data_IF_211371052737
#
_entry.id   IF_211371052737
#
_cell.length_a   1.000
_cell.length_b   1.000
_cell.length_c   1.000
_cell.angle_alpha   90.00
_cell.angle_beta   90.00
_cell.angle_gamma   90.00
#
_symmetry.space_group_name_H-M   'P 1'
#
loop_
_entity.id
_entity.type
_entity.pdbx_description
1 polymer ?
#
# COMPACT_ATOMS: atom_id res chain seq x y z
N UNK A 1 -52.61 31.33 21.62
CA UNK A 1 -52.34 31.11 20.66
C UNK A 1 -50.61 32.23 20.43
N UNK A 2 -50.43 32.88 21.11
CA UNK A 2 -49.09 33.61 21.52
C UNK A 2 -48.16 33.46 22.55
N UNK A 3 -48.72 32.45 23.10
CA UNK A 3 -47.40 31.71 24.30
C UNK A 3 -46.24 30.96 23.39
N UNK A 4 -46.93 30.04 22.37
CA UNK A 4 -46.60 29.09 20.69
C UNK A 4 -45.51 29.81 19.94
N UNK A 5 -45.74 31.36 19.91
CA UNK A 5 -45.25 32.06 18.99
C UNK A 5 -43.87 31.96 19.89
N UNK A 6 -43.67 32.69 21.01
CA UNK A 6 -42.38 33.24 21.62
C UNK A 6 -41.60 31.78 21.89
N UNK A 7 -42.01 30.82 22.28
CA UNK A 7 -41.45 29.60 22.29
C UNK A 7 -40.51 28.95 20.89
N UNK A 8 -41.34 29.37 19.94
CA UNK A 8 -40.41 28.83 18.62
C UNK A 8 -39.44 30.09 18.08
N UNK A 9 -39.78 31.06 18.36
CA UNK A 9 -38.85 31.86 18.70
C UNK A 9 -37.64 31.75 19.37
N UNK A 10 -38.04 31.89 20.51
CA UNK A 10 -36.89 31.65 21.43
C UNK A 10 -35.58 29.90 20.54
N UNK A 11 -36.43 29.31 20.47
CA UNK A 11 -35.99 27.74 20.48
C UNK A 11 -35.08 27.86 18.93
N UNK A 12 -35.49 29.22 18.16
CA UNK A 12 -35.02 29.42 16.83
C UNK A 12 -33.56 30.17 16.75
N UNK A 13 -33.45 31.01 18.10
CA UNK A 13 -32.45 31.93 18.55
C UNK A 13 -31.39 31.36 19.34
N UNK A 14 -31.88 30.02 19.97
CA UNK A 14 -31.14 29.17 20.56
C UNK A 14 -30.33 28.26 19.55
N UNK A 15 -30.58 27.39 18.47
CA UNK A 15 -30.13 27.18 17.42
C UNK A 15 -29.09 27.88 16.24
N UNK A 16 -29.34 29.10 16.49
CA UNK A 16 -28.31 29.90 15.70
C UNK A 16 -27.23 30.30 16.18
N UNK A 17 -27.45 30.04 17.62
CA UNK A 17 -26.41 30.81 18.57
C UNK A 17 -25.67 29.39 18.69
N UNK A 18 -26.09 28.28 19.13
CA UNK A 18 -25.35 26.63 19.08
C UNK A 18 -25.13 27.10 17.67
N UNK A 19 -25.21 26.84 16.52
CA UNK A 19 -25.03 27.14 14.93
C UNK A 19 -23.63 27.80 14.98
N UNK A 20 -23.94 29.10 15.63
CA UNK A 20 -22.56 30.37 15.11
C UNK A 20 -21.17 29.44 15.85
N UNK A 21 -21.38 29.18 17.17
CA UNK A 21 -20.59 28.54 18.28
C UNK A 21 -19.97 27.47 17.33
N UNK A 22 -21.00 26.62 16.61
CA UNK A 22 -20.13 25.33 15.92
C UNK A 22 -18.98 25.65 15.26
N UNK A 23 -19.40 26.66 13.91
CA UNK A 23 -19.18 27.31 12.87
C UNK A 23 -17.63 27.61 13.42
N UNK A 24 -17.61 28.51 14.41
CA UNK A 24 -16.36 29.20 15.10
C UNK A 24 -15.44 28.64 15.46
N UNK A 25 -15.98 27.28 15.96
CA UNK A 25 -14.72 26.05 16.02
C UNK A 25 -14.20 25.11 15.03
N UNK A 26 -14.99 25.15 13.95
CA UNK A 26 -14.43 24.47 12.75
C UNK A 26 -13.12 25.06 11.95
N UNK A 27 -12.08 24.13 11.98
CA UNK A 27 -11.10 24.49 11.13
C UNK A 27 -10.95 24.35 9.90
N UNK A 28 -11.42 25.23 8.58
CA UNK A 28 -11.72 24.58 7.46
C UNK A 28 -10.14 24.42 6.87
N UNK A 29 -9.23 25.55 7.52
CA UNK A 29 -7.86 25.23 6.65
C UNK A 29 -7.22 23.32 6.94
N UNK A 30 -7.45 23.10 7.46
CA UNK A 30 -7.25 21.58 7.92
C UNK A 30 -7.23 20.94 6.79
N UNK A 31 -8.66 20.57 5.99
CA UNK A 31 -9.39 20.19 5.52
C UNK A 31 -9.60 20.57 3.81
N UNK A 32 -8.81 21.65 3.40
CA UNK A 32 -8.60 22.06 1.97
C UNK A 32 -7.82 21.13 1.14
N UNK A 33 -7.15 20.61 1.35
CA UNK A 33 -6.39 19.14 0.56
C UNK A 33 -7.16 18.45 0.19
N UNK A 34 -8.33 17.72 1.59
CA UNK A 34 -9.18 16.89 1.10
C UNK A 34 -10.35 17.47 0.88
N UNK A 35 -10.81 18.79 0.57
CA UNK A 35 -12.06 18.96 0.50
C UNK A 35 -12.91 17.63 -0.05
N UNK A 36 -12.46 17.01 -1.62
CA UNK A 36 -13.54 16.76 -2.23
C UNK A 36 -13.16 14.47 -2.21
N UNK A 37 -12.66 14.62 -0.94
CA UNK A 37 -11.88 13.24 -0.80
C UNK A 37 -13.42 12.76 -0.12
N UNK A 38 -13.83 11.46 -0.91
CA UNK A 38 -14.75 10.40 -0.11
C UNK A 38 -14.26 9.34 0.30
N UNK A 39 -14.81 9.88 1.77
CA UNK A 39 -14.45 8.76 2.90
C UNK A 39 -15.45 7.50 2.73
N UNK A 40 -15.20 6.60 2.66
CA UNK A 40 -15.58 4.87 2.41
C UNK A 40 -16.27 4.30 3.70
N UNK A 41 -17.89 4.63 3.71
CA UNK A 41 -18.75 4.09 4.42
C UNK A 41 -17.62 2.33 4.41
N UNK A 42 -17.83 1.85 5.43
CA UNK A 42 -16.90 0.31 5.45
C UNK A 42 -17.83 -0.80 4.55
N UNK A 43 -17.81 -1.47 3.98
CA UNK A 43 -18.68 -2.63 2.94
C UNK A 43 -20.34 -3.17 3.92
N UNK A 44 -20.28 -2.95 5.11
CA UNK A 44 -21.54 -3.35 5.71
C UNK A 44 -22.39 -2.21 5.78
N UNK A 45 -22.21 -0.78 5.18
CA UNK A 45 -22.88 0.22 5.24
C UNK A 45 -22.96 0.70 3.82
N UNK A 46 -23.41 -0.16 2.73
CA UNK A 46 -23.79 0.09 1.35
C UNK A 46 -24.74 0.92 1.26
N UNK A 47 -25.88 0.87 2.10
CA UNK A 47 -27.07 1.78 1.79
C UNK A 47 -27.10 3.30 2.35
N UNK A 48 -25.76 3.68 3.22
CA UNK A 48 -25.54 5.32 3.51
C UNK A 48 -24.43 5.72 2.36
N UNK A 49 -25.27 6.73 2.49
CA UNK A 49 -24.21 8.01 1.76
C UNK A 49 -22.87 8.06 1.97
N UNK A 50 -21.72 8.46 1.32
CA UNK A 50 -20.77 9.11 1.42
C UNK A 50 -21.38 10.64 1.90
N UNK A 51 -19.84 11.15 2.22
CA UNK A 51 -20.10 12.66 2.48
C UNK A 51 -18.73 13.19 2.42
N UNK A 52 -18.23 14.07 1.63
CA UNK A 52 -17.17 15.00 1.53
C UNK A 52 -17.08 16.01 2.74
N UNK A 53 -15.84 16.35 2.68
CA UNK A 53 -15.95 17.80 3.72
C UNK A 53 -16.04 18.85 3.01
N UNK A 54 -16.53 19.59 1.40
CA UNK A 54 -17.23 20.36 0.79
C UNK A 54 -18.58 20.26 1.29
N UNK A 55 -19.18 18.86 0.77
CA UNK A 55 -20.65 18.94 0.77
C UNK A 55 -20.87 18.80 2.47
N UNK A 56 -20.07 18.55 3.37
CA UNK A 56 -20.54 18.44 5.37
C UNK A 56 -20.18 20.02 4.91
N UNK A 57 -19.26 20.86 4.69
CA UNK A 57 -19.19 22.47 4.59
C UNK A 57 -20.23 23.03 4.84
N UNK A 58 -21.23 22.96 3.11
CA UNK A 58 -22.18 23.12 2.90
C UNK A 58 -23.49 22.90 3.68
N UNK A 59 -23.44 21.86 3.65
CA UNK A 59 -24.80 21.22 4.88
C UNK A 59 -24.40 21.68 6.35
N UNK A 60 -23.36 21.98 6.66
CA UNK A 60 -22.88 22.95 8.21
C UNK A 60 -23.72 24.15 7.92
N UNK A 61 -23.28 25.20 6.81
CA UNK A 61 -23.44 26.26 6.79
C UNK A 61 -25.19 26.58 6.60
N UNK A 62 -25.94 25.42 5.79
CA UNK A 62 -26.95 25.81 5.79
C UNK A 62 -27.97 25.18 7.30
N UNK A 63 -27.17 25.35 8.46
CA UNK A 63 -27.72 25.01 9.62
C UNK A 63 -27.75 23.33 10.42
N UNK A 64 -27.66 22.49 9.20
CA UNK A 64 -27.55 21.31 9.59
C UNK A 64 -26.67 20.93 10.72
N UNK A 65 -27.48 20.73 12.09
CA UNK A 65 -26.61 19.61 12.79
C UNK A 65 -25.95 18.47 12.28
N UNK A 66 -24.84 17.70 12.70
CA UNK A 66 -23.78 16.39 12.91
C UNK A 66 -25.56 15.47 12.60
N UNK A 67 -26.34 15.20 13.84
CA UNK A 67 -27.44 14.94 13.97
C UNK A 67 -28.27 14.92 12.63
N UNK A 68 -28.76 15.72 12.02
CA UNK A 68 -29.84 16.33 11.56
C UNK A 68 -28.92 15.64 9.63
N UNK A 69 -27.75 15.62 9.88
CA UNK A 69 -26.88 15.35 8.62
C UNK A 69 -27.21 13.64 8.22
N UNK A 70 -27.05 13.18 9.53
CA UNK A 70 -27.16 11.66 9.59
C UNK A 70 -28.41 11.36 9.25
N UNK A 71 -29.13 12.09 9.93
CA UNK A 71 -31.23 11.74 9.18
C UNK A 71 -30.97 11.96 7.89
N UNK A 72 -30.31 12.50 6.92
CA UNK A 72 -30.32 12.28 5.66
C UNK A 72 -29.83 11.07 4.61
N UNK A 73 -29.39 10.54 5.44
CA UNK A 73 -29.02 9.08 5.21
C UNK A 73 -27.45 8.89 4.93
N UNK A 74 -26.89 10.10 5.70
CA UNK A 74 -25.02 10.20 5.47
C UNK A 74 -24.76 9.31 7.18
N UNK A 75 -23.69 8.58 6.82
CA UNK A 75 -23.14 7.63 7.39
C UNK A 75 -22.28 8.67 8.97
N UNK A 76 -23.10 8.12 9.86
CA UNK A 76 -22.31 8.45 11.59
C UNK A 76 -21.08 8.34 11.71
N UNK A 77 -20.38 7.48 11.22
CA UNK A 77 -19.06 7.44 11.24
C UNK A 77 -17.90 8.80 10.87
N UNK A 78 -18.67 8.87 9.65
CA UNK A 78 -17.64 10.00 8.97
C UNK A 78 -18.24 11.26 9.19
N UNK A 79 -19.07 11.59 9.76
CA UNK A 79 -20.02 13.22 9.66
C UNK A 79 -19.37 13.31 11.32
N UNK A 80 -19.38 12.15 12.49
CA UNK A 80 -18.61 12.37 13.52
C UNK A 80 -16.72 12.83 13.48
N UNK A 81 -16.66 11.99 12.33
CA UNK A 81 -15.04 12.24 12.24
C UNK A 81 -14.53 13.50 11.39
N UNK A 82 -15.38 14.09 10.64
CA UNK A 82 -15.38 14.99 10.05
C UNK A 82 -14.93 16.19 11.47
N UNK A 83 -16.89 16.57 12.00
CA UNK A 83 -16.69 16.80 13.36
C UNK A 83 -15.44 17.30 13.73
N UNK A 84 -14.98 16.14 14.38
CA UNK A 84 -13.78 16.19 15.22
C UNK A 84 -12.65 16.41 14.60
N UNK A 85 -12.11 15.73 13.68
CA UNK A 85 -11.20 16.71 13.00
C UNK A 85 -10.90 18.42 12.90
N UNK A 86 -11.86 18.46 12.26
CA UNK A 86 -12.20 20.11 12.26
C UNK A 86 -12.23 20.69 13.61
N UNK A 87 -12.72 19.70 14.37
CA UNK A 87 -12.37 20.67 15.77
C UNK A 87 -10.89 21.21 16.33
N UNK A 88 -10.17 20.09 15.74
CA UNK A 88 -8.26 19.70 16.20
C UNK A 88 -8.55 18.83 17.29
N UNK A 89 -9.44 18.06 17.53
CA UNK A 89 -9.54 17.35 18.50
C UNK A 89 -8.53 16.13 18.20
N UNK A 90 -8.44 15.47 16.87
CA UNK A 90 -7.49 14.71 15.93
C UNK A 90 -6.17 15.65 15.46
N UNK A 91 -4.99 15.25 16.27
CA UNK A 91 -3.71 15.65 16.25
C UNK A 91 -2.39 14.81 16.13
N UNK A 92 -2.86 13.81 14.65
CA UNK A 92 -2.25 12.96 13.87
C UNK A 92 -2.30 13.69 12.27
N UNK A 93 -0.46 14.11 12.38
CA UNK A 93 -0.10 14.01 10.79
C UNK A 93 0.15 12.68 9.92
N UNK A 94 -0.43 13.05 8.63
CA UNK A 94 -0.49 11.57 7.71
C UNK A 94 1.14 11.11 7.84
N UNK A 95 2.38 11.87 8.48
CA UNK A 95 3.56 11.65 7.83
C UNK A 95 4.01 10.30 9.48
N UNK A 96 3.27 11.36 10.36
CA UNK A 96 3.00 10.20 11.93
C UNK A 96 2.56 8.87 11.64
N UNK A 97 1.38 9.22 11.45
CA UNK A 97 0.38 8.11 11.25
C UNK A 97 0.78 6.88 10.21
N UNK A 98 1.13 7.16 9.12
CA UNK A 98 2.22 6.23 8.38
C UNK A 98 3.22 5.23 8.69
N UNK A 99 3.84 6.27 9.56
CA UNK A 99 5.18 5.26 10.45
C UNK A 99 4.91 4.83 11.56
N UNK A 100 3.91 5.14 12.08
CA UNK A 100 3.50 4.59 12.82
C UNK A 100 2.59 3.31 12.63
N UNK A 101 2.01 2.97 11.68
CA UNK A 101 1.04 2.34 10.95
C UNK A 101 1.72 0.93 10.47
N UNK A 102 3.26 1.32 9.83
CA UNK A 102 4.15 0.59 9.28
C UNK A 102 4.59 -0.33 10.36
N UNK A 103 4.58 0.06 11.31
CA UNK A 103 5.03 -0.87 12.93
C UNK A 103 3.97 -1.28 13.79
N UNK A 104 2.87 -0.46 14.00
CA UNK A 104 2.04 -0.77 15.11
C UNK A 104 0.45 -1.19 14.33
N UNK A 105 -0.29 -2.26 15.44
CA UNK A 105 -1.31 -1.89 14.61
C UNK A 105 -2.15 -1.16 14.86
N UNK A 106 -3.64 -1.33 14.05
CA UNK A 106 -4.58 0.33 14.57
C UNK A 106 -4.54 0.43 16.04
N UNK A 107 -4.80 -0.39 16.70
CA UNK A 107 -5.71 -0.55 18.13
C UNK A 107 -4.32 0.25 19.07
N UNK A 108 -3.40 0.03 18.51
CA UNK A 108 -2.02 1.19 19.70
C UNK A 108 -1.81 1.98 19.46
N UNK A 109 -2.12 2.53 18.21
CA UNK A 109 -1.58 3.92 17.41
C UNK A 109 -3.30 4.93 18.62
N UNK A 110 -4.36 3.75 18.54
CA UNK A 110 -5.81 4.55 19.18
C UNK A 110 -5.49 4.73 20.82
N UNK A 111 -4.88 4.13 21.41
CA UNK A 111 -4.65 4.14 22.92
C UNK A 111 -3.07 5.21 22.68
N UNK A 112 -2.51 5.14 21.76
CA UNK A 112 -1.15 6.21 22.12
C UNK A 112 -1.44 7.84 21.58
N UNK A 113 -2.69 7.89 20.83
CA UNK A 113 -2.99 9.41 20.58
C UNK A 113 -4.38 9.58 21.33
N UNK A 114 -4.84 8.78 22.09
CA UNK A 114 -6.27 8.37 22.66
C UNK A 114 -7.50 9.21 21.25
N UNK A 115 -7.26 8.27 20.22
CA UNK A 115 -8.50 8.31 19.39
C UNK A 115 -8.86 7.19 18.68
N UNK A 116 -10.31 7.40 18.74
CA UNK A 116 -11.35 6.51 18.19
C UNK A 116 -10.88 5.77 17.04
N UNK A 117 -10.50 4.02 16.97
CA UNK A 117 -10.71 2.97 16.16
C UNK A 117 -11.16 3.35 14.54
N UNK A 118 -12.24 3.82 14.72
CA UNK A 118 -13.20 4.36 13.44
C UNK A 118 -12.84 5.64 12.70
N UNK A 119 -11.84 6.85 13.60
CA UNK A 119 -11.22 8.01 13.24
C UNK A 119 -9.57 7.78 12.29
N UNK A 120 -9.08 6.91 13.43
CA UNK A 120 -8.19 6.46 12.46
C UNK A 120 -8.16 5.96 11.13
N UNK A 121 -9.13 4.95 10.70
CA UNK A 121 -9.80 4.07 9.78
C UNK A 121 -9.96 5.12 8.90
N UNK A 122 -10.92 6.00 9.57
CA UNK A 122 -11.58 7.54 8.39
C UNK A 122 -10.03 8.42 7.86
N UNK A 123 -9.07 8.95 9.07
CA UNK A 123 -7.78 9.07 8.37
C UNK A 123 -6.63 8.47 7.70
N UNK A 124 -6.91 7.09 7.79
CA UNK A 124 -6.48 6.26 6.83
C UNK A 124 -6.49 6.25 5.62
N UNK A 125 -8.31 6.38 5.60
CA UNK A 125 -8.54 7.10 4.17
C UNK A 125 -8.27 7.68 3.61
N UNK A 126 -8.29 9.46 3.89
CA UNK A 126 -8.36 10.50 3.99
C UNK A 126 -6.92 10.66 3.77
N UNK A 127 -5.55 9.85 3.91
CA UNK A 127 -4.62 10.25 3.58
C UNK A 127 -3.89 8.87 2.51
N UNK A 128 -4.64 8.29 2.03
CA UNK A 128 -4.44 7.14 0.90
C UNK A 128 -3.68 6.33 1.68
N UNK A 129 -3.58 5.75 2.71
CA UNK A 129 -2.99 4.86 3.32
C UNK A 129 -3.27 3.75 2.77
N UNK A 130 -2.80 3.03 2.30
CA UNK A 130 -2.88 1.19 2.14
C UNK A 130 -3.54 0.18 3.44
N UNK A 131 -4.82 -0.08 3.60
CA UNK A 131 -4.75 -0.88 4.53
C UNK A 131 -3.74 -1.90 4.74
N UNK A 132 -3.19 -2.13 5.89
CA UNK A 132 -2.64 -3.58 6.17
C UNK A 132 -3.47 -4.40 7.40
N UNK A 133 -3.01 -6.27 6.76
CA UNK A 133 -4.08 -6.58 7.53
C UNK A 133 -3.64 -7.32 8.71
N UNK A 134 -4.49 -7.97 9.60
CA UNK A 134 -3.53 -8.05 10.78
C UNK A 134 -2.58 -9.15 11.03
N UNK A 135 -2.45 -10.23 9.82
CA UNK A 135 -1.23 -10.65 9.12
C UNK A 135 -0.10 -10.09 8.54
N UNK A 136 -0.60 -9.13 8.12
CA UNK A 136 1.22 -8.22 8.08
C UNK A 136 1.37 -8.37 8.95
N UNK A 137 1.05 -7.48 10.33
CA UNK A 137 1.90 -7.44 11.34
C UNK A 137 2.08 -8.62 12.52
N UNK A 138 1.60 -10.12 12.42
CA UNK A 138 1.85 -10.86 12.70
C UNK A 138 3.35 -11.64 11.87
N UNK A 139 2.82 -11.35 10.58
CA UNK A 139 4.01 -11.61 9.73
C UNK A 139 4.87 -11.21 9.70
N UNK A 140 5.34 -9.44 9.87
CA UNK A 140 5.96 -9.09 10.37
C UNK A 140 6.78 -8.88 11.71
N UNK A 141 6.19 -9.63 12.73
CA UNK A 141 6.76 -10.32 14.32
C UNK A 141 7.63 -11.32 14.20
N UNK A 142 7.34 -12.16 13.07
CA UNK A 142 7.82 -13.96 13.07
C UNK A 142 8.84 -13.95 11.74
N UNK A 143 8.96 -12.85 11.30
CA UNK A 143 9.50 -12.84 9.68
C UNK A 143 11.19 -13.12 10.40
N UNK A 144 11.89 -13.48 9.80
CA UNK A 144 13.17 -13.51 10.00
C UNK A 144 13.93 -12.39 8.74
N UNK A 145 14.65 -11.30 8.86
CA UNK A 145 15.68 -10.27 7.91
C UNK A 145 16.29 -11.48 7.09
N UNK A 146 15.98 -11.01 5.85
CA UNK A 146 17.55 -11.52 5.17
C UNK A 146 19.16 -10.98 5.02
N UNK A 147 19.86 -12.01 5.69
CA UNK A 147 20.94 -11.95 5.29
C UNK A 147 21.70 -10.47 4.21
N UNK A 148 22.91 -9.75 4.15
CA UNK A 148 23.29 -9.16 2.97
C UNK A 148 23.68 -10.16 2.04
N UNK A 149 24.21 -11.20 2.25
CA UNK A 149 24.91 -12.08 1.46
C UNK A 149 23.24 -12.58 0.78
N UNK A 150 22.49 -13.43 1.90
CA UNK A 150 20.90 -13.44 0.83
C UNK A 150 20.49 -12.50 0.12
N UNK A 151 20.70 -11.46 0.58
CA UNK A 151 19.76 -10.23 -0.57
C UNK A 151 20.46 -10.05 -1.37
N UNK A 152 21.91 -9.87 -2.27
CA UNK A 152 22.99 -10.24 -3.25
C UNK A 152 22.13 -11.39 -3.93
N UNK A 153 22.34 -12.55 -3.48
CA UNK A 153 21.65 -13.48 -4.55
C UNK A 153 20.45 -13.71 -4.91
N UNK A 154 19.51 -12.83 -3.91
CA UNK A 154 17.97 -12.59 -4.41
C UNK A 154 18.04 -11.41 -5.31
N UNK A 155 18.67 -10.46 -5.54
CA UNK A 155 18.86 -9.23 -6.45
C UNK A 155 19.32 -9.74 -7.66
N UNK A 156 20.14 -11.03 -7.64
CA UNK A 156 21.13 -11.54 -8.94
C UNK A 156 20.08 -12.28 -9.79
N UNK A 157 19.96 -13.12 -8.48
CA UNK A 157 18.58 -14.24 -8.99
C UNK A 157 17.12 -13.96 -10.03
N UNK A 158 17.46 -12.74 -9.16
CA UNK A 158 15.74 -11.86 -9.75
C UNK A 158 16.43 -11.24 -11.42
N UNK A 159 17.69 -11.14 -11.81
CA UNK A 159 17.62 -11.04 -13.43
C UNK A 159 17.20 -11.99 -14.08
N UNK A 160 17.82 -13.53 -13.20
CA UNK A 160 17.71 -14.02 -14.18
C UNK A 160 16.08 -15.22 -13.76
N UNK A 161 16.72 -15.95 -13.60
CA UNK A 161 15.77 -17.64 -12.61
C UNK A 161 14.85 -17.19 -11.35
N UNK A 162 14.72 -16.47 -10.76
CA UNK A 162 13.54 -15.95 -10.01
C UNK A 162 12.49 -14.87 -10.41
N UNK A 163 11.42 -15.62 -9.98
CA UNK A 163 10.41 -14.70 -10.27
C UNK A 163 9.28 -14.32 -9.07
N UNK A 164 8.36 -13.09 -9.49
CA UNK A 164 7.25 -13.14 -8.26
C UNK A 164 6.09 -13.97 -8.28
N UNK A 165 5.95 -14.92 -7.05
CA UNK A 165 4.96 -15.39 -6.66
C UNK A 165 4.06 -14.94 -6.48
N UNK A 166 4.15 -13.88 -5.43
CA UNK A 166 3.31 -12.86 -4.81
C UNK A 166 3.97 -11.60 -4.26
N UNK A 167 3.19 -10.11 -4.02
CA UNK A 167 3.76 -9.15 -3.35
C UNK A 167 4.84 -9.45 -2.82
N UNK A 168 4.76 -10.65 -1.51
CA UNK A 168 5.50 -10.64 -0.82
C UNK A 168 6.70 -12.14 -0.77
N UNK A 169 6.33 -12.76 -1.73
CA UNK A 169 7.07 -13.97 -2.36
C UNK A 169 7.87 -14.31 -3.49
N UNK A 170 8.97 -14.40 -3.31
CA UNK A 170 9.65 -15.00 -4.87
C UNK A 170 10.04 -16.38 -4.98
N UNK A 171 9.47 -16.74 -6.47
CA UNK A 171 9.80 -18.39 -6.39
C UNK A 171 11.07 -18.33 -7.24
N UNK A 172 12.23 -19.46 -6.76
CA UNK A 172 12.99 -20.05 -8.10
C UNK A 172 12.57 -20.81 -8.54
N UNK A 173 13.11 -21.55 -9.65
CA UNK A 173 12.57 -22.23 -10.74
C UNK A 173 13.78 -23.01 -11.60
N UNK A 174 14.10 -24.07 -11.71
CA UNK A 174 15.20 -24.70 -12.22
C UNK A 174 14.82 -26.08 -13.01
N UNK A 175 15.42 -26.47 -14.15
CA UNK A 175 15.05 -27.39 -14.72
C UNK A 175 15.72 -28.49 -14.10
N UNK A 176 15.62 -30.34 -14.20
CA UNK A 176 16.71 -31.20 -13.92
C UNK A 176 18.07 -30.94 -14.68
N UNK A 177 18.66 -30.76 -15.01
CA UNK A 177 20.17 -30.38 -15.18
C UNK A 177 20.58 -29.21 -14.42
N UNK A 178 19.66 -28.49 -13.87
CA UNK A 178 20.21 -27.24 -13.20
C UNK A 178 19.68 -27.63 -11.75
N UNK A 179 19.33 -28.74 -11.23
CA UNK A 179 18.95 -28.92 -9.94
C UNK A 179 19.97 -28.91 -9.00
N UNK A 180 21.37 -29.43 -8.70
CA UNK A 180 22.18 -28.76 -8.20
C UNK A 180 22.29 -27.21 -7.51
N UNK A 181 22.02 -26.10 -8.54
CA UNK A 181 22.39 -24.97 -8.18
C UNK A 181 21.05 -24.61 -7.54
N UNK A 182 19.67 -24.78 -7.93
CA UNK A 182 18.75 -24.52 -7.11
C UNK A 182 18.77 -25.40 -5.95
N UNK A 183 19.31 -26.29 -5.62
CA UNK A 183 19.68 -26.66 -3.98
C UNK A 183 20.73 -26.06 -3.25
N UNK A 184 21.52 -25.41 -4.02
CA UNK A 184 22.86 -24.39 -3.25
C UNK A 184 22.34 -23.01 -3.49
N UNK A 185 21.34 -22.85 -3.94
CA UNK A 185 20.03 -21.53 -3.39
C UNK A 185 19.48 -21.74 -2.44
N UNK A 186 18.71 -22.82 -2.25
CA UNK A 186 18.00 -23.34 -1.58
C UNK A 186 18.76 -23.49 -0.18
N UNK A 187 20.07 -23.90 0.24
CA UNK A 187 20.47 -23.78 1.17
C UNK A 187 21.12 -22.54 1.93
N UNK A 188 21.07 -21.21 1.00
CA UNK A 188 21.81 -20.29 1.09
C UNK A 188 20.32 -19.60 1.54
N UNK A 189 18.93 -19.73 1.77
CA UNK A 189 17.66 -19.72 2.04
C UNK A 189 16.86 -19.94 2.98
N UNK A 190 17.71 -21.37 3.84
CA UNK A 190 17.04 -22.59 4.36
C UNK A 190 15.79 -22.54 5.24
N UNK A 191 16.58 -21.10 5.55
CA UNK A 191 16.01 -20.36 6.80
C UNK A 191 14.59 -20.17 7.03
N UNK A 192 14.61 -19.06 5.57
CA UNK A 192 13.31 -18.29 5.29
C UNK A 192 12.67 -18.74 4.13
N UNK A 193 12.85 -19.91 3.55
CA UNK A 193 11.84 -20.41 2.25
C UNK A 193 11.43 -21.65 2.85
N UNK A 194 10.27 -22.42 2.06
CA UNK A 194 9.78 -23.66 1.29
C UNK A 194 10.74 -24.82 1.58
N UNK A 195 10.70 -25.45 1.95
CA UNK A 195 11.44 -27.01 1.13
C UNK A 195 11.32 -27.45 -0.18
N UNK A 196 12.53 -27.62 -1.08
CA UNK A 196 12.20 -27.88 -2.64
C UNK A 196 11.45 -28.52 -3.15
N UNK A 197 10.74 -28.28 -4.20
CA UNK A 197 9.85 -29.49 -4.95
C UNK A 197 9.92 -29.76 -6.09
N UNK A 198 10.19 -30.96 -6.54
CA UNK A 198 9.95 -31.73 -8.23
C UNK A 198 8.61 -31.98 -8.77
N UNK A 199 8.40 -30.90 -9.50
CA UNK A 199 7.29 -31.17 -10.10
C UNK A 199 7.46 -31.97 -11.76
N UNK A 200 6.98 -32.63 -11.76
CA UNK A 200 7.06 -33.63 -12.92
C UNK A 200 5.98 -32.55 -13.98
N UNK A 201 6.83 -32.24 -15.34
CA UNK A 201 6.15 -31.69 -16.11
C UNK A 201 6.52 -32.39 -17.54
N UNK A 202 5.08 -32.02 -18.26
CA UNK A 202 5.29 -33.13 -19.48
C UNK A 202 5.39 -31.53 -21.00
N UNK A 203 6.36 -31.68 -21.63
CA UNK A 203 6.64 -30.44 -22.54
C UNK A 203 5.47 -30.90 -23.77
N UNK A 204 4.19 -30.06 -23.95
CA UNK A 204 3.17 -30.04 -25.02
C UNK A 204 3.60 -30.00 -26.26
N UNK A 205 4.87 -29.41 -26.66
CA UNK A 205 5.59 -29.40 -28.01
C UNK A 205 6.30 -31.07 -28.03
N UNK A 206 7.33 -31.08 -27.64
CA UNK A 206 7.93 -32.27 -27.71
C UNK A 206 7.75 -33.89 -26.91
N UNK A 207 6.61 -33.24 -25.97
CA UNK A 207 5.95 -34.56 -25.22
C UNK A 207 7.17 -35.71 -24.54
N UNK A 208 7.89 -34.70 -24.06
CA UNK A 208 9.01 -34.96 -23.17
C UNK A 208 8.83 -34.90 -21.80
N UNK A 209 9.16 -35.95 -20.58
CA UNK A 209 8.56 -35.62 -19.55
C UNK A 209 10.24 -34.93 -18.93
N UNK A 210 9.99 -33.87 -18.34
CA UNK A 210 10.93 -33.18 -17.56
C UNK A 210 10.46 -32.92 -16.31
N UNK A 211 11.15 -32.91 -15.20
CA UNK A 211 10.94 -32.57 -13.86
C UNK A 211 11.45 -30.97 -13.53
N UNK A 212 11.06 -30.27 -13.25
CA UNK A 212 11.04 -28.80 -12.98
C UNK A 212 11.04 -28.75 -11.48
N UNK A 213 12.44 -28.03 -10.48
CA UNK A 213 12.52 -28.44 -9.34
C UNK A 213 12.26 -26.79 -8.57
N UNK A 214 11.13 -26.28 -8.06
CA UNK A 214 11.13 -25.08 -7.60
C UNK A 214 11.31 -24.73 -5.60
N UNK A 215 11.62 -24.21 -5.05
CA UNK A 215 11.34 -23.82 -3.78
C UNK A 215 11.00 -22.02 -3.76
N UNK A 216 10.46 -21.53 -2.94
CA UNK A 216 9.83 -19.76 -2.96
C UNK A 216 10.89 -19.70 -1.43
N UNK A 217 10.82 -18.20 -1.45
CA UNK A 217 11.09 -17.73 -0.26
C UNK A 217 9.87 -16.99 0.42
N UNK A 218 9.65 -17.08 2.29
CA UNK A 218 8.54 -16.88 2.77
C UNK A 218 8.18 -15.96 2.47
N UNK A 219 7.14 -15.18 3.12
CA UNK A 219 6.42 -13.99 3.03
C UNK A 219 7.39 -13.02 3.94
N UNK A 220 8.54 -12.01 3.12
CA UNK A 220 9.23 -11.73 4.09
C UNK A 220 9.75 -9.59 3.26
N UNK A 221 9.99 -8.99 4.41
CA UNK A 221 9.45 -7.68 4.07
C UNK A 221 10.77 -7.11 2.93
N UNK A 222 11.93 -7.69 3.13
CA UNK A 222 12.89 -7.59 1.93
C UNK A 222 13.01 -7.98 0.72
N UNK A 223 12.19 -9.73 0.63
CA UNK A 223 11.54 -9.85 -0.36
C UNK A 223 10.65 -9.20 -0.92
N UNK A 224 9.97 -7.98 -0.67
CA UNK A 224 8.29 -6.70 -0.76
C UNK A 224 9.29 -5.79 -1.60
N UNK A 225 10.52 -5.09 -1.10
CA UNK A 225 11.46 -4.58 -1.25
C UNK A 225 12.11 -5.29 -2.36
N UNK A 226 12.59 -6.15 -2.91
CA UNK A 226 12.85 -7.01 -4.18
C UNK A 226 11.75 -6.42 -5.30
N UNK A 227 10.55 -7.39 -4.93
CA UNK A 227 9.37 -7.67 -5.72
C UNK A 227 9.37 -5.87 -6.41
N UNK A 228 9.06 -4.81 -5.65
CA UNK A 228 8.73 -3.54 -6.21
C UNK A 228 9.32 -2.81 -7.02
N UNK A 229 10.69 -3.14 -6.72
CA UNK A 229 11.89 -2.50 -7.55
C UNK A 229 11.75 -3.67 -9.13
N UNK A 230 11.41 -4.61 -8.93
CA UNK A 230 11.20 -5.26 -10.64
C UNK A 230 10.16 -5.39 -10.76
N UNK A 231 9.10 -4.95 -10.35
CA UNK A 231 8.13 -5.03 -11.08
C UNK A 231 7.09 -3.73 -10.30
N UNK A 232 7.19 -2.74 -11.16
CA UNK A 232 6.38 -1.41 -10.30
C UNK A 232 4.99 -1.10 -11.62
N UNK A 233 5.22 -1.53 -12.72
CA UNK A 233 4.07 -1.59 -14.11
C UNK A 233 3.36 -3.21 -13.86
N UNK A 234 3.89 -4.08 -13.22
CA UNK A 234 2.90 -5.53 -13.81
C UNK A 234 3.96 -6.50 -13.99
N UNK A 235 4.67 -6.26 -15.14
CA UNK A 235 5.90 -6.97 -15.64
C UNK A 235 7.03 -7.40 -15.16
N UNK A 236 7.96 -7.95 -15.37
CA UNK A 236 9.63 -7.82 -14.85
C UNK A 236 9.97 -6.83 -15.54
N UNK A 237 10.49 -5.88 -14.69
CA UNK A 237 11.39 -4.39 -15.65
C UNK A 237 12.73 -4.36 -14.57
N UNK A 238 13.56 -3.85 -15.55
CA UNK A 238 15.23 -3.54 -14.85
C UNK A 238 14.95 -1.78 -14.95
N UNK A 239 15.54 -1.28 -13.77
CA UNK A 239 15.30 0.36 -14.02
C UNK A 239 17.11 0.49 -13.29
N UNK A 240 17.49 1.52 -13.55
CA UNK A 240 19.24 1.90 -13.56
C UNK A 240 19.38 2.22 -11.58
N UNK A 241 18.12 2.39 -10.81
CA UNK A 241 18.42 1.95 -8.94
C UNK A 241 18.23 0.62 -8.98
N UNK A 242 18.31 -0.35 -9.84
CA UNK A 242 18.78 -1.54 -8.90
C UNK A 242 20.50 -1.51 -9.34
N UNK A 243 21.13 -0.98 -9.99
CA UNK A 243 22.19 -1.00 -10.52
C UNK A 243 23.15 -0.69 -8.45
N UNK A 244 22.48 -0.26 -8.10
CA UNK A 244 23.14 0.19 -6.37
C UNK A 244 23.17 -1.41 -5.90
N UNK A 245 21.94 -2.29 -5.92
CA UNK A 245 22.07 -3.38 -5.60
C UNK A 245 22.78 -5.03 -5.94
N UNK A 246 23.69 -4.25 -7.25
CA UNK A 246 24.37 -5.15 -7.65
C UNK A 246 25.89 -5.35 -7.09
N UNK A 247 25.90 -6.32 -6.01
CA UNK A 247 27.32 -6.59 -5.86
C UNK A 247 27.75 -7.49 -6.96
N UNK A 248 29.15 -8.03 -6.83
CA UNK A 248 29.89 -8.85 -7.69
C UNK A 248 29.36 -10.33 -7.67
N UNK A 249 28.81 -10.71 -6.01
CA UNK A 249 27.64 -12.17 -5.96
C UNK A 249 26.37 -11.74 -6.60
N UNK A 250 25.93 -10.35 -6.45
CA UNK A 250 24.67 -10.28 -7.46
C UNK A 250 24.90 -10.75 -8.65
N UNK A 251 25.87 -9.79 -9.43
CA UNK A 251 26.44 -10.55 -10.80
C UNK A 251 26.65 -11.68 -11.29
N UNK A 252 27.49 -12.44 -10.13
CA UNK A 252 27.78 -14.01 -10.79
C UNK A 252 26.71 -15.04 -10.43
N UNK A 253 25.28 -14.81 -9.49
CA UNK A 253 24.20 -15.10 -9.56
C UNK A 253 23.17 -15.15 -10.32
N UNK A 254 23.40 -14.26 -11.36
CA UNK A 254 22.57 -13.97 -12.79
C UNK A 254 22.82 -14.56 -13.46
N UNK A 255 22.06 -16.11 -14.13
CA UNK A 255 22.64 -16.38 -15.13
C UNK A 255 22.17 -15.70 -16.37
N UNK A 256 21.96 -14.64 -16.30
CA UNK A 256 21.87 -13.74 -17.79
C UNK A 256 23.76 -12.99 -17.92
N UNK A 257 23.19 -12.89 -19.72
CA UNK A 257 23.94 -11.73 -19.73
C UNK A 257 23.43 -10.95 -20.20
N UNK A 258 23.73 -9.77 -18.92
CA UNK A 258 23.08 -8.44 -19.22
C UNK A 258 23.46 -7.73 -19.89
N UNK A 259 22.85 -7.43 -21.64
CA UNK A 259 23.89 -6.57 -22.68
C UNK A 259 22.91 -5.17 -22.59
N UNK A 260 23.18 -4.65 -21.83
CA UNK A 260 22.33 -3.22 -21.70
C UNK A 260 22.88 -2.51 -23.21
N UNK A 261 21.48 -2.61 -23.95
CA UNK A 261 21.50 -2.14 -25.53
C UNK A 261 21.30 -0.38 -25.13
N UNK A 262 22.56 0.09 -25.42
CA UNK A 262 23.15 1.36 -26.14
C UNK A 262 21.61 1.81 -26.75
N UNK A 263 21.18 3.17 -26.63
CA UNK A 263 19.82 3.83 -27.34
C UNK A 263 20.54 3.93 -28.45
N UNK A 264 19.67 3.70 -29.87
CA UNK A 264 20.03 4.04 -31.32
C UNK A 264 20.03 5.38 -31.34
N UNK A 265 21.40 6.29 -31.98
CA UNK A 265 22.15 7.47 -31.57
C UNK A 265 20.58 8.44 -31.42
N UNK A 266 20.91 9.28 -30.36
CA UNK A 266 20.12 10.39 -30.00
C UNK A 266 20.53 11.48 -31.13
N UNK A 267 19.38 11.81 -31.93
CA UNK A 267 19.06 13.10 -32.86
C UNK A 267 19.17 14.03 -31.86
N UNK A 268 19.26 15.30 -31.85
CA UNK A 268 18.82 16.35 -31.46
C UNK A 268 17.82 16.60 -29.86
N UNK A 269 18.32 17.42 -29.13
CA UNK A 269 17.24 18.09 -28.16
C UNK A 269 15.66 18.52 -28.71
N UNK A 270 14.97 18.14 -27.60
CA UNK A 270 13.63 18.43 -27.49
C UNK A 270 13.08 18.50 -25.91
N UNK A 271 12.67 19.04 -25.15
CA UNK A 271 12.52 18.87 -23.81
C UNK A 271 11.59 18.00 -23.32
N UNK A 272 11.66 16.69 -23.64
CA UNK A 272 10.41 15.93 -23.00
C UNK A 272 10.52 15.09 -22.03
N UNK A 273 10.30 14.82 -21.54
CA UNK A 273 9.50 13.88 -19.70
C UNK A 273 10.86 12.66 -20.04
N UNK A 274 11.54 11.94 -19.14
CA UNK A 274 12.05 11.06 -19.35
C UNK A 274 11.70 9.47 -19.85
N UNK A 275 12.32 9.16 -20.44
CA UNK A 275 11.82 7.93 -21.55
C UNK A 275 12.24 6.93 -20.90
N UNK A 276 11.56 6.07 -20.74
CA UNK A 276 11.45 4.38 -20.16
C UNK A 276 11.80 3.70 -21.09
N UNK A 277 12.93 3.36 -21.23
CA UNK A 277 14.15 2.72 -22.25
C UNK A 277 13.73 1.32 -21.86
N UNK A 278 12.60 -0.11 -22.02
CA UNK A 278 12.61 -0.87 -21.88
C UNK A 278 14.37 -1.93 -22.48
N UNK A 279 14.48 -2.40 -21.02
CA UNK A 279 15.92 -3.05 -21.29
C UNK A 279 15.37 -4.75 -22.09
N UNK A 280 15.61 -5.08 -22.80
CA UNK A 280 15.60 -6.91 -23.43
C UNK A 280 16.60 -7.85 -22.87
N UNK A 281 16.60 -8.33 -22.00
CA UNK A 281 17.74 -9.34 -21.79
C UNK A 281 17.56 -10.62 -22.37
N UNK A 282 18.35 -10.87 -22.74
CA UNK A 282 18.50 -12.15 -23.88
C UNK A 282 19.18 -13.09 -23.08
N UNK A 283 18.52 -14.42 -22.65
CA UNK A 283 18.81 -15.25 -22.10
C UNK A 283 19.89 -16.29 -22.53
N UNK A 284 20.78 -16.66 -22.67
CA UNK A 284 21.41 -17.66 -23.48
C UNK A 284 21.16 -18.83 -23.00
N UNK A 285 20.70 -19.63 -23.43
CA UNK A 285 20.27 -21.34 -23.73
C UNK A 285 21.13 -21.91 -23.15
#
# INVERSE_FOLDING_TARGET
MQKNKRTKEYVEKMKARIHKRLLSQLQWELAEPYLDKCLGAGRHNQKLKYITFREFKELALKGHSVKAIVKLGYSPHIANFICRFLKGNIKLSKEQLEKEYKTEPLNNICVKHDIRRGDIACLRQMYDIKPLSGLYFERVKKEEPLTQRQKEILYGSMLGDAGRKSTHRIKFVHGGPQRDYLFWKYEQFKNVSSTPKGTPNVNKIYKEDHITWSFYINSNSDVTVCNKLFYQSGPKEVYKEIEQYMSPLAIAGSNSVITATEPPGTMESTGFPPVIIPVTLVFNA
#
